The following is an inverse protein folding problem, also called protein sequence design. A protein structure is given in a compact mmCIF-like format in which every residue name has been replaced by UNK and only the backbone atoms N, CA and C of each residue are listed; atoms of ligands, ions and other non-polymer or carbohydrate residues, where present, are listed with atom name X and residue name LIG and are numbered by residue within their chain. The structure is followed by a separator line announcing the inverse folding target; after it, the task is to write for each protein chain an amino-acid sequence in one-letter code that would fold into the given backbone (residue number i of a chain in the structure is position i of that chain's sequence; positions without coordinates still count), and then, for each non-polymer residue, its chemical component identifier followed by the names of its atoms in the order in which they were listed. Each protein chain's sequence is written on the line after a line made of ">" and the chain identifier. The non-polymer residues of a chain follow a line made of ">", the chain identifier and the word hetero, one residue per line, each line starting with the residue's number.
data_IF_727194156683
#
_entry.id   IF_727194156683
#
_cell.length_a   1.000
_cell.length_b   1.000
_cell.length_c   1.000
_cell.angle_alpha   90.00
_cell.angle_beta   90.00
_cell.angle_gamma   90.00
#
_symmetry.space_group_name_H-M   'P 1'
#
loop_
_entity.id
_entity.type
_entity.pdbx_description
1 polymer ?
#
# COMPACT_ATOMS: atom_id res chain seq x y z
N UNK A 1 -0.58 1.13 -28.04
CA UNK A 1 -1.94 1.18 -27.64
C UNK A 1 -2.12 3.28 -28.01
N UNK A 2 -3.54 3.22 -28.69
CA UNK A 2 -3.90 4.44 -28.86
C UNK A 2 -4.91 5.15 -27.92
N UNK A 3 -5.41 4.10 -26.60
CA UNK A 3 -5.99 5.06 -25.52
C UNK A 3 -6.19 3.46 -24.59
N UNK A 4 -6.14 3.85 -22.86
CA UNK A 4 -6.81 3.12 -22.42
C UNK A 4 -6.61 3.68 -20.35
N UNK A 5 -7.47 2.75 -19.80
CA UNK A 5 -7.50 3.17 -18.47
C UNK A 5 -5.97 3.07 -17.76
N UNK A 6 -5.45 4.49 -17.44
CA UNK A 6 -4.27 4.13 -17.15
C UNK A 6 -4.33 3.42 -15.61
N UNK A 7 -5.26 3.46 -14.43
CA UNK A 7 -5.12 2.61 -13.04
C UNK A 7 -5.52 1.34 -13.55
N UNK A 8 -6.31 0.85 -14.45
CA UNK A 8 -6.87 -0.82 -14.77
C UNK A 8 -5.52 -1.11 -15.50
N UNK A 9 -5.16 -0.39 -16.32
CA UNK A 9 -3.97 -1.13 -17.84
C UNK A 9 -2.81 -1.30 -17.47
N UNK A 10 -2.34 0.08 -16.52
CA UNK A 10 -1.02 0.30 -16.06
C UNK A 10 -0.59 0.50 -15.08
N UNK A 11 -1.12 1.11 -13.53
CA UNK A 11 -0.79 1.45 -12.38
C UNK A 11 -0.57 0.27 -11.36
N UNK A 12 -1.77 -0.92 -11.65
CA UNK A 12 -1.82 -1.73 -10.70
C UNK A 12 -0.93 -3.47 -11.64
N UNK A 13 -0.82 -3.73 -12.49
CA UNK A 13 0.12 -4.07 -13.49
C UNK A 13 1.52 -4.66 -12.47
N UNK A 14 2.23 -3.56 -12.25
CA UNK A 14 3.86 -4.20 -11.54
C UNK A 14 3.23 -4.49 -9.90
N UNK A 15 2.62 -3.73 -9.13
CA UNK A 15 2.51 -4.27 -7.96
C UNK A 15 1.84 -5.41 -7.73
N UNK A 16 0.56 -5.64 -8.41
CA UNK A 16 0.08 -7.41 -8.60
C UNK A 16 0.91 -7.95 -8.64
N UNK A 17 1.94 -8.07 -10.13
CA UNK A 17 2.90 -9.06 -9.77
C UNK A 17 3.94 -9.24 -8.81
N UNK A 18 4.55 -7.83 -8.16
CA UNK A 18 5.61 -8.05 -7.12
C UNK A 18 4.89 -8.64 -6.05
N UNK A 19 3.53 -8.22 -5.66
CA UNK A 19 3.30 -9.04 -4.70
C UNK A 19 3.21 -10.33 -4.65
N UNK A 20 2.30 -10.83 -6.65
CA UNK A 20 2.40 -12.31 -6.27
C UNK A 20 3.37 -13.08 -6.13
N UNK A 21 4.68 -12.81 -6.79
CA UNK A 21 5.90 -13.14 -6.51
C UNK A 21 6.54 -13.24 -4.92
N UNK A 22 5.94 -12.31 -4.41
CA UNK A 22 6.94 -11.79 -3.00
C UNK A 22 6.06 -12.81 -1.90
N UNK A 23 4.63 -12.59 -1.92
CA UNK A 23 4.00 -13.73 -1.13
C UNK A 23 3.69 -15.00 -1.43
N UNK A 24 4.09 -15.24 -2.69
CA UNK A 24 4.04 -16.45 -3.14
C UNK A 24 2.94 -17.19 -3.86
N UNK A 25 2.25 -16.09 -4.15
CA UNK A 25 0.60 -16.39 -5.19
C UNK A 25 1.53 -17.07 -6.53
N UNK A 26 0.78 -18.38 -7.38
CA UNK A 26 0.94 -18.19 -8.32
C UNK A 26 0.65 -17.07 -9.16
N UNK A 27 0.87 -16.78 -10.60
CA UNK A 27 0.65 -15.37 -10.96
C UNK A 27 -0.29 -15.38 -12.26
N UNK A 28 -1.06 -16.74 -12.16
CA UNK A 28 -2.28 -17.12 -12.93
C UNK A 28 -3.40 -16.84 -12.42
N UNK A 29 -3.30 -16.74 -11.08
CA UNK A 29 -4.21 -16.30 -9.92
C UNK A 29 -4.01 -14.78 -9.28
N UNK A 30 -3.46 -13.94 -9.76
CA UNK A 30 -3.64 -12.56 -9.19
C UNK A 30 -4.26 -11.90 -9.47
N UNK A 31 -5.26 -11.76 -10.63
CA UNK A 31 -6.11 -10.99 -11.11
C UNK A 31 -7.39 -11.32 -10.25
N UNK A 32 -7.46 -13.26 -9.71
CA UNK A 32 -8.58 -13.31 -8.94
C UNK A 32 -8.60 -12.34 -7.30
N UNK A 33 -7.10 -12.56 -6.79
CA UNK A 33 -6.45 -11.75 -5.88
C UNK A 33 -6.90 -10.62 -5.65
N UNK A 34 -6.68 -9.75 -6.49
CA UNK A 34 -6.89 -8.46 -7.01
C UNK A 34 -8.50 -8.10 -6.88
N UNK A 35 -9.24 -9.22 -7.81
CA UNK A 35 -10.37 -8.78 -7.74
C UNK A 35 -11.37 -8.55 -6.47
N UNK A 36 -10.87 -10.04 -5.25
CA UNK A 36 -11.38 -9.94 -4.07
C UNK A 36 -11.16 -8.96 -3.01
N UNK A 37 -9.50 -8.17 -3.49
CA UNK A 37 -9.17 -7.15 -2.59
C UNK A 37 -10.00 -5.82 -2.55
N UNK A 38 -10.21 -5.54 -3.91
CA UNK A 38 -11.13 -4.85 -4.34
C UNK A 38 -12.71 -4.58 -4.25
N UNK A 39 -12.92 -5.31 -4.00
CA UNK A 39 -14.54 -6.27 -3.72
C UNK A 39 -14.62 -5.73 -1.65
N UNK A 40 -13.51 -6.50 -1.43
CA UNK A 40 -13.33 -6.17 0.23
C UNK A 40 -12.68 -4.79 0.39
N UNK A 41 -12.15 -3.90 -0.21
CA UNK A 41 -12.38 -2.58 -0.26
C UNK A 41 -13.37 -1.92 0.01
N UNK A 42 -14.22 -2.11 -1.11
CA UNK A 42 -15.50 -1.34 -1.64
C UNK A 42 -16.51 -1.23 -0.95
N UNK A 43 -16.60 -1.53 0.57
CA UNK A 43 -17.67 -1.50 1.07
C UNK A 43 -18.26 -0.60 1.88
N UNK A 44 -17.99 1.11 1.15
CA UNK A 44 -19.17 2.14 1.42
C UNK A 44 -18.93 2.75 -0.44
N UNK A 45 -19.06 1.77 -1.60
CA UNK A 45 -18.75 2.50 -2.84
C UNK A 45 -20.00 1.65 -3.42
N UNK A 46 -20.92 2.62 -4.07
CA UNK A 46 -22.28 2.83 -4.41
C UNK A 46 -22.15 1.31 -6.14
N UNK A 47 -21.09 1.54 -6.34
CA UNK A 47 -20.51 1.21 -7.63
C UNK A 47 -20.57 -0.43 -7.36
N UNK A 48 -20.27 -0.95 -6.41
CA UNK A 48 -19.93 -2.31 -6.16
C UNK A 48 -20.76 -3.13 -5.46
N UNK A 49 -22.07 -3.99 -5.82
CA UNK A 49 -22.82 -4.94 -5.09
C UNK A 49 -22.58 -6.13 -5.25
N UNK A 50 -21.20 -6.00 -3.87
CA UNK A 50 -20.57 -7.39 -3.37
C UNK A 50 -21.11 -7.01 -1.42
N UNK A 51 -20.80 -7.86 -1.03
CA UNK A 51 -20.40 -8.48 -0.17
C UNK A 51 -18.81 -8.48 0.74
N UNK A 52 -18.14 -7.11 1.26
CA UNK A 52 -17.09 -7.59 1.42
C UNK A 52 -16.31 -8.89 2.00
N UNK A 53 -17.50 -8.71 3.55
CA UNK A 53 -16.80 -10.18 4.06
C UNK A 53 -17.14 -11.22 3.40
N UNK A 54 -17.73 -11.62 2.19
CA UNK A 54 -17.46 -12.73 0.87
C UNK A 54 -16.00 -12.83 0.28
N UNK A 55 -15.75 -11.98 -0.03
CA UNK A 55 -14.42 -11.15 -0.84
C UNK A 55 -13.53 -11.83 -0.07
N UNK A 56 -13.42 -11.22 1.67
CA UNK A 56 -12.67 -11.62 2.76
C UNK A 56 -12.67 -12.89 2.89
N UNK A 57 -13.72 -13.60 3.36
CA UNK A 57 -13.85 -15.22 3.04
C UNK A 57 -13.22 -15.84 2.15
N UNK A 58 -13.05 -15.77 0.99
CA UNK A 58 -12.45 -16.06 -0.30
C UNK A 58 -10.56 -15.82 0.00
N UNK A 59 -10.37 -14.71 0.15
CA UNK A 59 -8.81 -14.53 0.44
C UNK A 59 -8.44 -15.01 1.76
N UNK A 60 -9.34 -15.46 2.35
CA UNK A 60 -8.76 -16.62 3.81
C UNK A 60 -8.76 -18.20 3.52
N UNK A 61 -9.71 -18.18 2.86
CA UNK A 61 -10.00 -19.59 2.15
C UNK A 61 -8.22 -20.08 1.12
N UNK A 62 -8.41 -19.44 0.18
CA UNK A 62 -7.13 -19.21 0.00
C UNK A 62 -5.90 -19.06 0.37
N UNK A 63 -5.71 -18.31 1.07
CA UNK A 63 -4.45 -18.24 2.35
C UNK A 63 -4.24 -19.62 2.83
N UNK A 64 -5.44 -20.16 3.21
CA UNK A 64 -5.29 -21.33 4.07
C UNK A 64 -4.80 -22.57 2.98
N UNK A 65 -5.09 -22.84 1.78
CA UNK A 65 -5.08 -23.81 1.15
C UNK A 65 -3.86 -23.83 0.42
N UNK A 66 -3.06 -22.54 0.06
CA UNK A 66 -1.66 -22.11 -0.24
C UNK A 66 -0.76 -22.32 1.12
N UNK A 67 -0.82 -22.11 2.35
CA UNK A 67 -0.20 -22.48 3.59
C UNK A 67 0.09 -24.41 3.27
N UNK A 68 -1.56 -25.16 2.93
CA UNK A 68 -1.22 -26.37 2.84
C UNK A 68 -0.14 -26.72 2.36
N UNK A 69 -0.31 -26.48 1.26
CA UNK A 69 0.69 -26.69 -0.35
C UNK A 69 1.64 -26.24 0.03
N UNK A 70 2.42 -24.98 0.85
CA UNK A 70 3.23 -24.76 0.98
C UNK A 70 4.23 -25.73 1.77
N UNK A 71 3.00 -25.88 3.07
CA UNK A 71 3.75 -27.06 3.78
C UNK A 71 3.96 -28.25 3.04
N UNK A 72 3.45 -28.83 2.14
CA UNK A 72 4.33 -29.85 1.35
C UNK A 72 5.44 -29.73 0.66
N UNK A 73 5.45 -28.63 -0.39
CA UNK A 73 6.31 -28.28 -1.39
C UNK A 73 7.02 -26.72 -0.81
N UNK A 74 7.47 -26.48 -0.23
CA UNK A 74 8.02 -25.34 0.28
C UNK A 74 8.42 -24.35 -0.99
N UNK A 75 8.16 -23.65 -1.20
CA UNK A 75 9.08 -22.38 -2.23
C UNK A 75 10.17 -21.03 -1.57
N UNK A 76 11.19 -20.19 -2.24
CA UNK A 76 11.36 -18.98 -2.12
C UNK A 76 10.77 -17.84 -2.18
N UNK A 77 9.42 -18.08 -0.63
CA UNK A 77 8.51 -17.29 -1.12
C UNK A 77 8.10 -16.50 0.90
N UNK A 78 7.40 -16.13 0.93
CA UNK A 78 6.98 -15.36 2.03
C UNK A 78 6.14 -16.47 2.89
N UNK A 79 5.03 -17.16 2.10
CA UNK A 79 3.98 -18.23 2.65
C UNK A 79 5.13 -19.40 3.20
N UNK A 80 5.75 -19.81 2.29
CA UNK A 80 6.84 -21.26 2.93
C UNK A 80 7.66 -20.65 4.21
N UNK A 81 8.29 -19.02 4.21
CA UNK A 81 9.04 -19.06 5.52
C UNK A 81 7.97 -18.88 6.40
N UNK A 82 6.94 -18.44 6.47
CA UNK A 82 5.60 -18.02 7.26
C UNK A 82 5.16 -19.74 7.73
N UNK A 83 4.88 -20.76 7.33
CA UNK A 83 5.08 -21.86 7.10
C UNK A 83 5.76 -22.51 8.11
N UNK A 84 7.04 -22.17 7.80
CA UNK A 84 8.23 -23.46 8.15
C UNK A 84 8.74 -22.54 9.67
N UNK A 85 7.57 -21.01 9.84
CA UNK A 85 7.83 -20.73 11.52
C UNK A 85 6.98 -20.66 12.05
N UNK A 86 5.95 -20.93 11.66
CA UNK A 86 4.37 -21.79 13.12
C UNK A 86 4.85 -23.29 13.15
N UNK A 87 5.81 -24.21 13.14
CA UNK A 87 6.10 -25.01 13.54
C UNK A 87 6.93 -24.35 14.64
N UNK A 88 7.56 -23.32 15.27
CA UNK A 88 7.58 -23.01 16.39
C UNK A 88 6.72 -22.27 17.16
N UNK A 89 5.20 -22.25 17.03
CA UNK A 89 4.44 -21.63 17.73
C UNK A 89 4.24 -19.88 17.75
N UNK A 90 4.84 -19.51 16.42
CA UNK A 90 4.78 -18.12 15.99
C UNK A 90 3.44 -17.37 15.70
N UNK A 91 2.80 -18.13 14.65
CA UNK A 91 1.12 -17.82 14.14
C UNK A 91 0.40 -19.24 14.68
N UNK A 92 -0.50 -19.05 14.84
CA UNK A 92 -1.44 -20.24 14.38
C UNK A 92 -2.19 -19.86 13.17
N UNK A 93 -3.17 -20.67 12.32
CA UNK A 93 -3.82 -21.29 11.22
C UNK A 93 -4.60 -19.81 10.59
N UNK A 94 -5.02 -19.38 12.12
CA UNK A 94 -6.17 -17.88 11.86
C UNK A 94 -5.44 -16.62 11.13
N UNK A 95 -4.51 -16.57 12.74
CA UNK A 95 -3.24 -16.08 12.28
C UNK A 95 -2.29 -15.23 10.95
N UNK A 96 -1.73 -16.92 10.68
CA UNK A 96 -1.29 -16.94 9.36
C UNK A 96 -2.38 -16.50 8.11
N UNK A 97 -3.13 -16.81 7.95
CA UNK A 97 -4.27 -17.15 7.08
C UNK A 97 -4.74 -15.10 6.73
N UNK A 98 -4.98 -14.51 7.91
CA UNK A 98 -5.20 -13.00 8.35
C UNK A 98 -3.76 -11.99 7.62
N UNK A 99 -2.89 -13.13 8.15
CA UNK A 99 -1.18 -12.15 7.61
C UNK A 99 -0.88 -12.07 6.09
N UNK A 100 -1.40 -13.46 5.58
CA UNK A 100 -1.59 -13.56 4.25
C UNK A 100 -2.49 -12.33 3.88
N UNK A 101 -3.88 -12.12 4.02
CA UNK A 101 -4.83 -11.28 3.67
C UNK A 101 -4.15 -9.97 3.58
N UNK A 102 -3.80 -9.68 4.93
CA UNK A 102 -3.26 -8.11 4.85
C UNK A 102 -1.89 -8.11 3.70
N UNK A 103 -1.09 -8.83 3.71
CA UNK A 103 -0.04 -8.71 2.37
C UNK A 103 -0.77 -8.77 1.52
N UNK A 104 -2.08 -9.06 0.74
CA UNK A 104 -2.24 -8.99 -0.63
C UNK A 104 -3.47 -7.88 -0.68
N UNK A 105 -3.38 -7.40 0.24
CA UNK A 105 -4.35 -6.02 0.45
C UNK A 105 -3.57 -4.67 0.42
N UNK A 106 -2.44 -4.84 1.10
CA UNK A 106 -1.20 -3.68 1.70
C UNK A 106 -0.75 -3.65 0.42
N UNK A 107 -0.45 -4.19 -0.58
CA UNK A 107 0.84 -4.66 -1.32
C UNK A 107 0.51 -4.06 -2.80
N UNK A 108 -0.61 -4.23 -2.96
CA UNK A 108 -1.37 -4.06 -4.07
C UNK A 108 -1.76 -2.64 -4.51
N UNK A 109 -3.08 -2.01 -3.59
CA UNK A 109 -3.44 -1.44 -3.56
C UNK A 109 -3.07 0.22 -3.25
N UNK A 110 -2.38 0.24 -2.53
CA UNK A 110 -1.55 1.50 -1.45
C UNK A 110 -0.51 1.82 -2.74
N UNK A 111 0.17 0.91 -3.84
CA UNK A 111 1.27 1.43 -4.60
C UNK A 111 0.28 1.61 -5.90
N UNK A 112 -0.40 1.25 -5.82
CA UNK A 112 -1.19 1.49 -7.40
C UNK A 112 -1.97 2.76 -7.25
N UNK A 113 -2.32 3.32 -5.83
CA UNK A 113 -2.98 4.69 -5.75
C UNK A 113 -2.03 5.30 -5.70
N UNK A 114 -0.56 5.42 -4.82
CA UNK A 114 0.40 6.20 -5.28
C UNK A 114 0.69 6.54 -6.72
N UNK A 115 0.84 5.66 -7.33
CA UNK A 115 1.69 5.84 -9.06
C UNK A 115 0.03 6.90 -9.63
N UNK A 116 -1.24 6.41 -9.51
CA UNK A 116 -2.13 7.04 -9.90
C UNK A 116 -2.32 8.52 -9.46
N UNK A 117 -2.13 8.71 -8.17
CA UNK A 117 -2.12 10.09 -7.80
C UNK A 117 -1.02 10.69 -8.42
N UNK A 118 0.42 10.01 -8.31
CA UNK A 118 1.43 10.55 -8.99
C UNK A 118 1.48 10.99 -10.30
N UNK A 119 0.64 10.36 -10.97
CA UNK A 119 0.42 10.54 -12.59
C UNK A 119 -0.16 11.66 -12.19
N UNK A 120 -1.62 12.04 -11.56
CA UNK A 120 -2.23 12.94 -12.02
C UNK A 120 -1.66 14.62 -11.55
N UNK A 121 -0.71 14.34 -9.78
CA UNK A 121 -0.25 15.69 -9.72
C UNK A 121 1.03 15.60 -10.89
N UNK A 122 1.59 15.00 -11.62
CA UNK A 122 2.60 15.52 -12.72
C UNK A 122 1.72 15.82 -13.73
N UNK A 123 -0.05 15.85 -14.36
CA UNK A 123 -1.08 16.45 -14.94
C UNK A 123 -0.84 17.74 -14.39
N UNK A 124 -0.96 17.71 -13.34
CA UNK A 124 -1.58 19.44 -13.15
C UNK A 124 -0.67 20.18 -11.99
N UNK A 125 1.28 19.80 -12.51
CA UNK A 125 1.81 20.35 -12.26
C UNK A 125 2.85 19.95 -13.59
N UNK A 126 2.85 20.14 -14.87
CA UNK A 126 3.32 19.41 -15.95
C UNK A 126 4.90 19.70 -15.77
N UNK A 127 5.54 21.11 -15.09
CA UNK A 127 7.08 21.43 -15.17
C UNK A 127 7.64 20.32 -14.14
N UNK A 128 6.82 19.82 -13.33
CA UNK A 128 7.28 18.71 -12.26
C UNK A 128 7.38 17.16 -13.27
N UNK A 129 6.89 17.18 -14.63
CA UNK A 129 6.98 15.85 -15.23
C UNK A 129 8.15 15.91 -16.17
N UNK A 130 8.32 17.68 -16.45
CA UNK A 130 9.88 17.81 -17.37
C UNK A 130 10.91 16.86 -16.65
N UNK A 131 10.92 18.20 -15.17
CA UNK A 131 12.30 17.71 -14.57
C UNK A 131 12.41 16.57 -14.20
N UNK A 132 11.35 15.55 -14.23
CA UNK A 132 11.31 14.27 -14.02
C UNK A 132 12.02 13.33 -14.93
N UNK A 133 11.51 13.97 -16.09
CA UNK A 133 11.93 13.33 -17.50
C UNK A 133 13.34 13.59 -17.71
N UNK A 134 14.03 15.09 -16.74
CA UNK A 134 15.31 15.46 -17.66
C UNK A 134 16.53 14.88 -16.15
N UNK A 135 16.04 14.74 -15.16
CA UNK A 135 16.69 14.75 -13.96
C UNK A 135 16.58 13.36 -12.83
N UNK A 136 15.51 12.75 -12.98
CA UNK A 136 14.79 11.64 -12.37
C UNK A 136 15.05 11.78 -11.07
N UNK A 137 14.90 12.66 -10.14
CA UNK A 137 15.28 13.04 -8.45
C UNK A 137 14.97 11.74 -7.47
N UNK A 138 15.51 11.80 -6.89
CA UNK A 138 15.56 10.31 -6.01
C UNK A 138 14.80 10.42 -4.97
N UNK A 139 14.19 11.62 -4.63
CA UNK A 139 12.78 12.37 -4.10
C UNK A 139 11.64 12.07 -4.10
N UNK A 140 11.84 11.89 -5.41
CA UNK A 140 10.00 11.74 -6.65
C UNK A 140 9.18 10.48 -5.31
N UNK A 141 9.43 9.25 -5.35
CA UNK A 141 8.68 8.38 -4.72
C UNK A 141 7.80 8.78 -3.31
N UNK A 142 9.05 9.42 -2.78
CA UNK A 142 8.84 9.68 -1.46
C UNK A 142 7.47 11.37 -1.38
N UNK A 143 7.79 12.30 -2.50
CA UNK A 143 6.84 13.44 -2.76
C UNK A 143 5.63 12.69 -3.26
N UNK A 144 5.89 11.60 -4.42
CA UNK A 144 4.32 11.31 -4.54
C UNK A 144 3.75 10.55 -3.49
N UNK A 145 4.45 9.41 -2.54
CA UNK A 145 3.58 9.35 -1.50
C UNK A 145 3.12 10.04 -0.32
N UNK A 146 3.54 11.29 -0.19
CA UNK A 146 3.39 12.36 0.50
C UNK A 146 2.06 13.44 0.44
N UNK A 147 1.96 13.68 -0.99
CA UNK A 147 1.24 14.26 -1.55
C UNK A 147 0.17 13.51 -1.83
N UNK A 148 0.17 12.27 -2.60
CA UNK A 148 -1.15 11.26 -2.70
C UNK A 148 -2.04 10.90 -1.77
N UNK A 149 -0.78 10.43 -0.66
CA UNK A 149 -1.35 10.09 0.75
C UNK A 149 -2.58 8.88 0.63
N UNK A 150 -1.66 7.95 -0.66
CA UNK A 150 -2.49 6.65 -0.53
C UNK A 150 -3.04 5.87 0.71
N UNK A 151 -2.62 5.98 1.72
CA UNK A 151 -3.27 5.25 3.32
C UNK A 151 -3.71 6.80 3.78
N UNK A 152 -5.15 7.17 3.96
CA UNK A 152 -5.81 8.16 4.65
C UNK A 152 -5.87 8.59 6.01
N UNK A 153 -6.16 7.13 6.60
CA UNK A 153 -5.91 7.03 7.79
C UNK A 153 -6.24 5.82 8.76
N UNK A 154 -5.31 5.64 9.69
CA UNK A 154 -5.56 4.56 10.55
C UNK A 154 -6.16 4.71 11.85
N UNK A 155 -6.56 4.18 12.55
CA UNK A 155 -6.93 3.83 13.56
C UNK A 155 -6.42 2.88 15.25
N UNK A 156 -6.40 3.83 16.09
CA UNK A 156 -5.63 3.37 17.14
C UNK A 156 -6.62 3.36 18.53
N UNK A 157 -6.56 1.90 19.11
CA UNK A 157 -7.40 2.08 20.69
C UNK A 157 -6.05 2.10 21.79
N UNK A 158 -6.77 3.42 22.66
CA UNK A 158 -5.90 3.49 24.01
C UNK A 158 -6.29 1.68 24.52
N UNK A 159 -5.51 1.48 24.84
CA UNK A 159 -5.02 0.41 26.21
C UNK A 159 -4.79 0.67 27.70
N UNK A 160 -4.80 2.24 28.18
CA UNK A 160 -4.32 2.77 28.92
C UNK A 160 -5.18 4.00 29.00
N UNK A 161 -5.66 4.50 30.38
CA UNK A 161 -5.59 6.62 29.84
C UNK A 161 -4.20 7.13 29.41
N UNK A 162 -4.48 8.04 28.63
CA UNK A 162 -3.60 8.65 28.31
C UNK A 162 -3.49 10.62 28.05
N UNK A 163 -2.60 10.77 27.42
CA UNK A 163 -2.75 12.58 27.11
C UNK A 163 -2.08 12.85 25.80
N UNK A 164 -2.74 13.04 24.80
CA UNK A 164 -1.55 13.59 23.59
C UNK A 164 -2.29 15.09 23.32
N UNK A 165 -1.48 15.57 23.01
CA UNK A 165 -1.81 17.25 22.67
C UNK A 165 -2.73 17.82 23.50
N UNK A 166 -2.46 17.91 25.03
CA UNK A 166 -3.57 18.03 26.41
C UNK A 166 -4.79 17.83 26.12
N UNK A 167 -5.38 16.55 25.40
CA UNK A 167 -6.77 16.32 25.71
C UNK A 167 -6.70 14.79 26.07
N UNK A 168 -7.12 14.45 27.30
CA UNK A 168 -7.11 13.57 27.73
C UNK A 168 -8.16 12.51 26.99
N UNK A 169 -7.49 10.89 26.99
CA UNK A 169 -8.11 9.90 26.12
C UNK A 169 -8.12 8.52 27.02
N UNK A 170 -9.30 8.37 27.38
CA UNK A 170 -9.68 6.70 28.25
C UNK A 170 -8.79 5.92 27.58
N UNK A 171 -8.90 4.44 28.27
CA UNK A 171 -8.90 3.54 27.83
C UNK A 171 -9.97 2.85 27.14
N UNK A 172 -9.74 2.27 26.12
CA UNK A 172 -11.10 1.53 25.06
C UNK A 172 -11.26 2.59 24.22
N UNK A 173 -10.93 4.24 24.35
CA UNK A 173 -11.20 5.47 23.48
C UNK A 173 -10.79 5.31 22.23
N UNK A 174 -11.15 5.46 20.80
CA UNK A 174 -10.58 5.01 19.29
C UNK A 174 -9.67 6.24 19.09
N UNK A 175 -8.49 6.84 18.57
CA UNK A 175 -8.40 8.09 18.03
C UNK A 175 -7.74 7.79 16.65
N UNK A 176 -8.09 8.53 15.77
CA UNK A 176 -7.98 8.27 14.15
C UNK A 176 -6.46 9.22 14.38
N UNK A 177 -5.66 8.74 13.30
CA UNK A 177 -4.26 8.90 12.94
C UNK A 177 -4.63 10.12 11.47
N UNK A 178 -4.74 10.92 11.12
CA UNK A 178 -4.97 11.46 9.38
C UNK A 178 -3.78 11.89 9.20
N UNK A 179 -3.43 10.64 8.09
CA UNK A 179 -2.03 11.16 7.56
C UNK A 179 -2.24 12.09 6.65
N UNK A 180 -3.31 12.37 5.70
CA UNK A 180 -3.11 13.07 4.87
C UNK A 180 -3.23 14.60 5.62
N UNK A 181 -3.89 14.65 6.73
CA UNK A 181 -3.71 16.01 7.06
C UNK A 181 -2.13 16.50 7.86
N UNK A 182 -1.81 15.18 8.67
CA UNK A 182 0.05 15.34 9.02
C UNK A 182 0.54 15.47 7.73
N UNK A 183 0.57 14.69 6.41
CA UNK A 183 1.55 15.26 5.46
C UNK A 183 1.30 16.53 4.21
N UNK A 184 0.14 16.94 5.10
CA UNK A 184 0.07 18.90 4.49
C UNK A 184 0.13 19.85 5.45
N UNK A 185 0.62 19.47 6.80
CA UNK A 185 1.06 20.47 7.89
C UNK A 185 1.72 21.54 7.91
N UNK A 186 1.53 22.60 7.27
CA UNK A 186 2.41 23.79 7.17
C UNK A 186 3.34 24.14 7.95
N UNK A 187 3.33 23.33 9.20
CA UNK A 187 4.19 23.45 10.24
C UNK A 187 5.90 22.18 10.21
N UNK A 188 5.44 21.57 9.42
CA UNK A 188 6.18 20.91 9.20
C UNK A 188 6.25 20.35 7.63
N UNK A 189 6.07 21.27 6.48
CA UNK A 189 6.10 21.22 5.12
C UNK A 189 6.13 22.51 4.54
N UNK A 190 7.16 23.34 4.06
CA UNK A 190 6.95 24.09 3.42
C UNK A 190 6.12 24.14 2.30
N UNK A 191 5.21 24.82 1.71
CA UNK A 191 4.17 25.26 0.85
C UNK A 191 3.58 23.71 0.74
N UNK A 192 2.88 23.05 1.47
CA UNK A 192 2.49 21.74 2.02
C UNK A 192 1.62 21.34 0.59
N UNK A 193 1.19 22.02 0.12
CA UNK A 193 0.03 22.01 -1.32
C UNK A 193 0.88 22.06 -2.66
N UNK A 194 1.86 21.99 -2.32
CA UNK A 194 2.37 22.20 -4.03
C UNK A 194 3.65 21.07 -4.00
N UNK A 195 3.15 19.82 -5.28
CA UNK A 195 3.77 19.28 -5.94
C UNK A 195 5.07 19.42 -5.98
N UNK A 196 5.92 18.84 -5.53
CA UNK A 196 7.60 19.37 -5.29
C UNK A 196 8.35 17.88 -5.40
N UNK A 197 8.91 17.21 -6.83
CA UNK A 197 9.84 16.17 -6.44
C UNK A 197 10.78 16.64 -6.28
N UNK A 198 11.55 17.74 -6.03
CA UNK A 198 13.03 17.79 -5.51
C UNK A 198 12.61 18.41 -3.92
N UNK A 199 11.52 18.19 -3.25
CA UNK A 199 11.88 18.04 -1.61
C UNK A 199 12.67 17.77 -1.09
N UNK A 200 13.98 18.10 -0.71
CA UNK A 200 14.45 17.63 -0.25
C UNK A 200 14.68 17.13 1.45
N UNK A 201 13.70 18.09 2.62
CA UNK A 201 13.41 17.40 3.52
C UNK A 201 11.76 16.68 2.90
N UNK A 202 11.73 16.08 3.59
CA UNK A 202 10.37 15.46 3.47
C UNK A 202 10.12 13.95 4.46
N UNK A 203 9.65 14.59 5.57
CA UNK A 203 9.58 13.75 6.69
C UNK A 203 7.88 13.06 6.67
N UNK A 204 7.48 12.87 5.39
CA UNK A 204 6.04 12.23 5.61
C UNK A 204 5.99 11.26 6.75
N UNK A 205 4.16 10.91 6.70
CA UNK A 205 4.13 9.60 7.53
C UNK A 205 3.41 8.60 6.44
N UNK A 206 3.34 8.94 5.29
CA UNK A 206 2.92 7.97 3.98
C UNK A 206 3.10 6.11 4.50
N UNK A 207 4.23 6.00 5.16
CA UNK A 207 4.34 4.82 5.64
C UNK A 207 4.52 4.81 7.05
N UNK A 208 3.80 5.49 7.95
CA UNK A 208 3.88 5.51 9.18
C UNK A 208 4.82 6.68 9.86
N UNK A 209 4.59 7.08 10.82
CA UNK A 209 5.40 7.61 11.63
C UNK A 209 7.09 7.09 12.61
N UNK A 210 7.69 5.57 11.85
CA UNK A 210 8.25 5.00 12.66
C UNK A 210 7.65 4.03 13.99
N UNK A 211 8.26 3.17 14.48
CA UNK A 211 8.29 2.03 15.02
C UNK A 211 7.72 0.93 14.91
N UNK A 212 6.89 -0.04 15.39
CA UNK A 212 7.07 -1.26 15.37
C UNK A 212 5.76 -1.69 13.93
N UNK A 213 4.95 -0.17 13.62
CA UNK A 213 3.76 -0.29 12.98
C UNK A 213 4.80 0.37 11.46
N UNK A 214 5.96 0.74 11.30
CA UNK A 214 6.25 1.77 9.81
C UNK A 214 6.11 0.18 8.88
N UNK A 215 5.86 0.32 7.63
CA UNK A 215 5.69 0.34 6.42
C UNK A 215 6.58 -0.99 6.18
N UNK A 216 6.63 -2.51 6.12
CA UNK A 216 7.59 -3.05 5.67
C UNK A 216 7.91 -3.17 4.36
N UNK A 217 6.64 -2.67 3.37
CA UNK A 217 6.70 -2.46 2.11
C UNK A 217 7.39 -1.35 1.66
N UNK A 218 7.88 -0.56 2.15
CA UNK A 218 7.99 0.95 2.13
C UNK A 218 9.59 1.13 1.00
N UNK A 219 10.29 0.22 1.01
CA UNK A 219 11.15 0.14 -0.04
C UNK A 219 10.63 -0.46 -1.62
N UNK A 220 9.73 -1.38 -1.15
CA UNK A 220 9.26 -2.08 -2.22
C UNK A 220 8.42 -1.18 -3.15
N UNK A 221 7.79 -0.72 -2.91
CA UNK A 221 6.52 0.69 -2.76
C UNK A 221 7.12 1.89 -3.64
N UNK A 222 8.77 2.23 -3.01
CA UNK A 222 9.35 3.12 -3.94
C UNK A 222 9.88 2.54 -5.21
N UNK A 223 10.38 1.02 -4.69
CA UNK A 223 11.24 0.64 -6.10
C UNK A 223 10.05 0.93 -7.08
N UNK A 224 8.65 0.32 -7.00
CA UNK A 224 7.78 -0.48 -7.73
C UNK A 224 7.54 1.48 -8.57
N UNK A 225 7.37 2.20 -7.69
CA UNK A 225 6.86 3.52 -8.12
C UNK A 225 8.22 4.34 -9.21
N UNK A 226 9.09 4.11 -8.78
CA UNK A 226 10.83 4.63 -9.58
C UNK A 226 10.66 4.07 -10.88
N UNK A 227 10.40 2.66 -11.09
CA UNK A 227 10.34 1.94 -12.21
C UNK A 227 9.56 1.99 -12.89
N UNK A 228 8.07 2.12 -12.29
CA UNK A 228 7.03 2.34 -13.39
C UNK A 228 7.11 3.76 -14.33
N UNK A 229 7.42 5.02 -13.58
CA UNK A 229 7.54 6.21 -13.64
C UNK A 229 8.54 5.97 -14.66
N UNK A 230 9.74 5.48 -14.63
CA UNK A 230 10.76 5.01 -15.02
C UNK A 230 10.30 5.16 -17.04
N UNK A 231 9.94 3.98 -16.48
CA UNK A 231 9.42 3.04 -18.05
C UNK A 231 8.11 3.91 -18.74
N UNK A 232 7.32 4.65 -18.25
CA UNK A 232 6.10 5.42 -18.65
C UNK A 232 6.94 6.86 -19.21
N UNK A 233 7.97 7.53 -18.66
CA UNK A 233 9.10 8.68 -18.70
C UNK A 233 9.90 8.44 -20.38
N UNK A 234 10.42 6.75 -20.41
CA UNK A 234 10.93 6.72 -21.42
C UNK A 234 10.41 6.03 -22.59
N UNK A 235 9.00 5.67 -22.60
CA UNK A 235 8.30 4.97 -23.66
C UNK A 235 6.92 5.70 -24.04
N UNK A 236 6.65 6.60 -23.69
CA UNK A 236 5.49 7.43 -23.27
C UNK A 236 5.33 8.77 -23.57
#
# INVERSE_FOLDING_TARGET
>A
LGSGDFVTDIACELPLQAIADLVGFPQEDRKRIFDWSNEMMAYDDPDFDVDPADAAAQILAYAADLGERRATAPRDDIVSRLVAAADGDVLDSEEFAFFVLLLAVAGNETTRNAISHGMQAFFDAPEQWELYKAERPPTTADEIVRFGTPVQMFQRTATADTVVGGQAIRRGQRVGLLYGSANYDETVFDEPNRFDIGRAHNPHVGFGGGGIHYCPGSHLARLEIDLLLGAIADHL
#
